data_IF_710154138970
#
_entry.id   IF_710154138970
#
_cell.length_a   1.000
_cell.length_b   1.000
_cell.length_c   1.000
_cell.angle_alpha   90.00
_cell.angle_beta   90.00
_cell.angle_gamma   90.00
#
_symmetry.space_group_name_H-M   'P 1'
#
loop_
_entity.id
_entity.type
_entity.pdbx_description
1 polymer ?
#
# COMPACT_ATOMS: atom_id res chain seq x y z
N UNK A 1 -25.49 33.45 36.44
CA UNK A 1 -24.65 32.66 36.37
C UNK A 1 -24.15 31.70 35.41
N UNK A 2 -24.26 31.44 33.80
CA UNK A 2 -24.12 30.63 33.16
C UNK A 2 -22.46 30.44 33.52
N UNK A 3 -23.36 28.37 33.91
CA UNK A 3 -21.48 27.60 33.88
C UNK A 3 -21.47 27.28 32.36
N UNK A 4 -20.69 27.35 31.85
CA UNK A 4 -20.07 26.99 30.36
C UNK A 4 -19.72 25.73 30.45
N UNK A 5 -20.39 24.96 30.03
CA UNK A 5 -19.61 23.40 30.10
C UNK A 5 -18.65 23.30 28.90
N UNK A 6 -17.70 23.32 29.23
CA UNK A 6 -16.07 22.78 28.41
C UNK A 6 -16.10 21.70 27.81
N UNK A 7 -16.54 21.17 27.27
CA UNK A 7 -16.35 19.99 26.56
C UNK A 7 -14.72 19.79 25.98
N UNK A 8 -14.52 19.13 27.10
CA UNK A 8 -12.51 19.07 26.95
C UNK A 8 -13.17 17.19 25.89
N UNK A 9 -12.73 17.61 24.74
CA UNK A 9 -12.39 16.23 23.99
C UNK A 9 -10.99 15.58 23.99
N UNK A 10 -11.33 14.89 24.56
CA UNK A 10 -9.76 13.87 25.82
C UNK A 10 -9.64 13.06 23.88
N UNK A 11 -9.01 13.79 23.22
CA UNK A 11 -8.42 12.98 22.74
C UNK A 11 -6.88 12.17 23.20
N UNK A 12 -7.33 10.69 23.61
CA UNK A 12 -6.11 10.28 23.82
C UNK A 12 -5.35 9.93 22.62
N UNK A 13 -4.10 11.13 22.28
CA UNK A 13 -3.06 10.16 21.27
C UNK A 13 -1.91 10.10 21.70
N UNK A 14 -2.07 8.40 22.43
CA UNK A 14 -0.54 7.70 22.80
C UNK A 14 0.43 7.95 22.00
N UNK A 15 1.03 8.99 22.14
CA UNK A 15 2.37 9.40 21.72
C UNK A 15 3.64 8.18 21.95
N UNK A 16 3.87 7.08 21.72
CA UNK A 16 4.97 6.37 21.65
C UNK A 16 6.19 7.15 20.86
N UNK A 17 6.98 7.80 21.30
CA UNK A 17 7.93 8.20 20.56
C UNK A 17 8.97 6.56 19.95
N UNK A 18 8.74 6.28 18.88
CA UNK A 18 9.36 5.47 18.33
C UNK A 18 11.00 6.22 18.27
N UNK A 19 11.76 5.71 18.84
CA UNK A 19 13.35 6.63 18.50
C UNK A 19 13.08 7.08 17.15
N UNK A 20 13.72 8.18 16.64
CA UNK A 20 13.99 8.53 15.26
C UNK A 20 15.43 7.98 14.91
N UNK A 21 15.59 7.14 14.71
CA UNK A 21 16.89 6.61 13.92
C UNK A 21 17.46 7.61 13.22
N UNK A 22 18.42 8.47 13.28
CA UNK A 22 19.11 9.04 12.26
C UNK A 22 20.36 7.91 11.36
N UNK A 23 19.89 6.97 10.56
CA UNK A 23 20.35 6.43 9.90
C UNK A 23 19.89 6.21 8.61
N UNK A 24 19.13 7.19 7.75
CA UNK A 24 18.98 7.31 6.26
C UNK A 24 19.44 8.28 5.67
N UNK A 25 20.76 7.64 5.63
CA UNK A 25 22.16 8.51 4.87
C UNK A 25 22.50 7.64 3.66
N UNK A 26 22.05 8.07 2.81
CA UNK A 26 22.37 7.91 0.89
C UNK A 26 22.31 6.40 0.72
N UNK A 27 21.37 5.88 -0.11
CA UNK A 27 21.47 5.18 -1.14
C UNK A 27 21.71 5.70 -2.24
N UNK A 28 22.59 5.18 -2.44
CA UNK A 28 22.80 5.77 -4.60
C UNK A 28 21.87 4.60 -4.84
N UNK A 29 20.90 5.78 -5.60
CA UNK A 29 19.58 5.16 -6.57
C UNK A 29 20.24 5.85 -7.43
N UNK A 30 20.87 5.20 -8.98
CA UNK A 30 21.02 5.32 -10.39
C UNK A 30 19.53 5.78 -10.77
N UNK A 31 19.63 7.26 -11.55
CA UNK A 31 18.65 8.02 -11.90
C UNK A 31 18.03 7.08 -13.48
N UNK A 32 17.50 6.09 -12.92
CA UNK A 32 16.36 5.60 -13.89
C UNK A 32 15.14 6.63 -14.07
N UNK A 33 15.05 7.05 -15.48
CA UNK A 33 13.79 7.85 -15.47
C UNK A 33 12.70 6.87 -14.66
N UNK A 34 11.67 7.79 -13.99
CA UNK A 34 10.66 7.43 -13.62
C UNK A 34 9.76 6.69 -14.42
N UNK A 35 9.09 5.26 -14.46
CA UNK A 35 7.90 5.09 -15.48
C UNK A 35 7.02 5.81 -15.22
N UNK A 36 6.80 6.52 -16.36
CA UNK A 36 5.44 7.49 -16.41
C UNK A 36 4.20 7.13 -16.12
N UNK A 37 4.46 5.87 -16.36
CA UNK A 37 2.98 5.01 -15.96
C UNK A 37 3.22 4.72 -14.82
N UNK A 38 1.94 4.72 -13.55
CA UNK A 38 1.57 3.62 -12.56
C UNK A 38 1.00 2.66 -12.97
N UNK A 39 1.94 1.41 -12.82
CA UNK A 39 0.99 0.29 -12.43
C UNK A 39 0.70 -0.21 -11.14
N UNK A 40 -0.52 -1.17 -10.76
CA UNK A 40 -0.94 -1.47 -9.64
C UNK A 40 -0.44 -2.23 -8.98
N UNK A 41 0.15 -2.65 -7.73
CA UNK A 41 1.25 -3.71 -7.55
C UNK A 41 -0.24 -5.04 -7.04
N UNK A 42 0.33 -5.87 -6.90
CA UNK A 42 -0.28 -7.22 -6.33
C UNK A 42 0.30 -7.75 -5.50
N UNK A 43 -1.32 -8.00 -4.31
CA UNK A 43 -0.67 -8.09 -3.20
C UNK A 43 -1.29 -8.98 -2.47
N UNK A 44 -0.42 -10.37 -1.56
CA UNK A 44 -0.88 -11.27 -1.22
C UNK A 44 -0.51 -11.04 0.66
N UNK A 45 -1.25 -10.80 1.40
CA UNK A 45 -1.05 -10.82 2.78
C UNK A 45 -0.80 -12.54 3.23
N UNK A 46 0.12 -12.85 4.49
CA UNK A 46 0.05 -13.21 5.28
C UNK A 46 0.52 -13.17 6.67
N UNK A 47 -0.55 -13.78 7.36
CA UNK A 47 -0.92 -12.89 8.89
C UNK A 47 0.27 -14.21 9.79
N UNK A 48 1.26 -14.01 10.59
CA UNK A 48 2.10 -15.03 11.41
C UNK A 48 1.22 -15.41 12.59
N UNK A 49 1.43 -16.88 12.60
CA UNK A 49 0.80 -17.38 13.94
C UNK A 49 1.93 -18.49 14.52
N UNK A 50 2.12 -18.31 15.92
CA UNK A 50 2.66 -19.18 16.73
C UNK A 50 2.06 -20.64 17.42
N UNK A 51 2.64 -21.70 17.18
CA UNK A 51 1.74 -22.57 18.08
C UNK A 51 2.00 -22.29 19.94
N UNK A 52 0.46 -22.04 19.96
CA UNK A 52 0.24 -22.65 21.59
C UNK A 52 -0.01 -20.94 21.93
N UNK A 53 0.08 -19.76 21.10
CA UNK A 53 0.10 -18.61 21.15
C UNK A 53 -1.53 -18.32 20.91
N UNK A 54 -2.24 -18.41 21.46
CA UNK A 54 -4.01 -18.53 21.26
C UNK A 54 -4.11 -16.90 21.31
N UNK A 55 -3.22 -15.72 21.33
CA UNK A 55 -4.05 -14.69 20.71
C UNK A 55 -3.35 -14.15 19.43
N UNK A 56 -2.11 -15.13 19.10
CA UNK A 56 -1.94 -14.57 17.48
C UNK A 56 -2.74 -15.74 16.61
N UNK A 57 -3.38 -16.74 17.55
CA UNK A 57 -3.93 -17.71 16.39
C UNK A 57 -5.64 -16.84 16.12
N UNK A 58 -6.26 -16.44 17.39
CA UNK A 58 -7.25 -15.24 17.53
C UNK A 58 -6.93 -13.81 16.63
N UNK A 59 -5.80 -13.99 16.16
CA UNK A 59 -5.55 -12.51 15.47
C UNK A 59 -5.76 -13.25 14.10
N UNK A 60 -4.71 -13.86 13.83
CA UNK A 60 -5.69 -14.92 12.28
C UNK A 60 -6.48 -15.11 11.59
N UNK A 61 -7.60 -15.05 12.77
CA UNK A 61 -8.76 -15.59 12.46
C UNK A 61 -9.77 -14.01 12.46
N UNK A 62 -9.60 -13.08 13.27
CA UNK A 62 -9.69 -11.34 12.87
C UNK A 62 -8.60 -10.73 11.14
N UNK A 63 -7.91 -11.26 11.34
CA UNK A 63 -7.21 -10.97 9.91
C UNK A 63 -7.95 -11.78 8.65
N UNK A 64 -8.34 -12.75 8.57
CA UNK A 64 -9.66 -13.29 7.38
C UNK A 64 -10.63 -12.09 7.28
N UNK A 65 -11.10 -11.30 7.76
CA UNK A 65 -11.99 -10.40 8.23
C UNK A 65 -11.34 -8.86 7.49
N UNK A 66 -10.16 -8.89 7.48
CA UNK A 66 -9.56 -7.36 6.99
C UNK A 66 -10.19 -7.18 5.90
N UNK A 67 -10.29 -5.15 5.76
CA UNK A 67 -11.02 -5.10 4.17
C UNK A 67 -10.03 -4.96 3.99
N UNK A 68 -9.47 -5.10 2.73
CA UNK A 68 -8.54 -4.72 1.70
C UNK A 68 -8.83 -3.78 1.11
N UNK A 69 -7.98 -2.98 0.84
CA UNK A 69 -7.98 -1.40 -0.04
C UNK A 69 -8.04 -1.69 -1.10
N UNK A 70 -8.86 -0.53 -2.16
CA UNK A 70 -9.29 -0.90 -3.20
C UNK A 70 -7.93 -0.81 -4.11
N UNK A 71 -6.77 0.11 -3.73
CA UNK A 71 -5.97 0.45 -4.00
C UNK A 71 -4.98 -0.99 -5.24
N UNK A 72 -4.79 -2.09 -4.55
CA UNK A 72 -4.00 -2.90 -4.88
C UNK A 72 -5.18 -4.33 -5.59
N UNK A 73 -4.25 -4.83 -6.22
CA UNK A 73 -4.89 -5.82 -6.56
C UNK A 73 -4.91 -7.17 -5.32
N UNK A 74 -6.11 -7.63 -4.90
CA UNK A 74 -5.90 -9.19 -4.19
C UNK A 74 -5.62 -10.37 -4.63
N UNK A 75 -4.22 -10.22 -4.47
CA UNK A 75 -3.79 -11.57 -4.82
C UNK A 75 -3.71 -13.02 -3.55
N UNK A 76 -4.26 -12.64 -2.31
CA UNK A 76 -4.34 -13.47 -1.55
C UNK A 76 -4.70 -15.15 -2.08
N UNK A 77 -4.48 -15.90 -1.28
CA UNK A 77 -3.93 -17.31 -1.64
C UNK A 77 -5.48 -17.68 -0.88
N UNK A 78 -5.65 -18.67 -0.94
CA UNK A 78 -6.73 -19.42 -0.08
C UNK A 78 -6.51 -19.68 1.42
N UNK A 79 -5.15 -20.31 2.16
CA UNK A 79 -4.92 -19.36 3.22
C UNK A 79 -4.15 -18.38 3.28
N UNK A 80 -4.42 -17.45 4.22
CA UNK A 80 -3.60 -16.41 4.33
C UNK A 80 -2.70 -16.25 5.91
N UNK A 81 -2.95 -17.41 6.96
CA UNK A 81 -2.13 -17.34 7.85
C UNK A 81 -0.81 -18.33 7.58
N UNK A 82 0.50 -18.12 8.10
CA UNK A 82 1.55 -18.93 8.27
C UNK A 82 1.84 -19.20 9.72
N UNK A 83 1.53 -20.51 10.13
CA UNK A 83 2.30 -21.15 10.93
C UNK A 83 4.27 -21.08 11.46
N UNK A 84 4.35 -19.96 12.12
CA UNK A 84 6.20 -20.37 13.00
C UNK A 84 6.40 -20.78 13.47
N UNK A 85 7.89 -21.28 13.78
CA UNK A 85 8.30 -21.47 14.94
C UNK A 85 7.99 -20.05 16.75
N UNK A 86 7.97 -21.10 17.82
CA UNK A 86 8.36 -19.90 18.69
C UNK A 86 9.34 -19.25 18.52
N UNK A 87 10.18 -19.57 18.50
CA UNK A 87 11.88 -19.24 18.11
C UNK A 87 12.03 -17.81 17.44
N UNK A 88 10.87 -17.79 16.65
CA UNK A 88 11.48 -17.15 15.46
C UNK A 88 10.66 -15.55 15.81
N UNK A 89 10.22 -15.53 16.98
CA UNK A 89 10.10 -13.92 18.12
C UNK A 89 10.96 -13.58 18.35
N UNK A 90 11.96 -14.44 18.71
CA UNK A 90 13.58 -13.66 19.58
C UNK A 90 14.50 -13.60 18.53
N UNK A 91 14.82 -14.04 17.41
CA UNK A 91 15.67 -13.81 16.42
C UNK A 91 15.27 -12.45 16.22
N UNK A 92 16.74 -12.29 15.61
CA UNK A 92 17.00 -10.61 14.90
C UNK A 92 16.38 -10.75 13.78
N UNK A 93 16.09 -9.11 13.15
CA UNK A 93 15.08 -9.12 12.10
C UNK A 93 15.70 -9.65 10.69
N UNK A 94 16.88 -9.41 10.86
CA UNK A 94 17.57 -10.08 9.70
C UNK A 94 17.66 -11.71 9.25
N UNK A 95 17.32 -12.12 10.45
CA UNK A 95 17.39 -13.98 10.81
C UNK A 95 15.79 -13.67 10.03
N UNK A 96 15.22 -13.52 10.92
CA UNK A 96 13.48 -13.43 10.33
C UNK A 96 13.53 -13.57 8.85
N UNK A 97 13.79 -12.25 8.71
CA UNK A 97 13.50 -11.89 6.97
C UNK A 97 13.89 -13.44 6.16
N UNK A 98 15.26 -14.31 6.12
CA UNK A 98 16.21 -15.59 6.25
C UNK A 98 15.31 -16.75 6.26
N UNK A 99 14.47 -16.60 7.52
CA UNK A 99 13.94 -17.50 8.11
C UNK A 99 12.10 -17.94 7.39
N UNK A 100 11.59 -16.52 6.86
CA UNK A 100 10.36 -16.32 6.43
C UNK A 100 10.70 -16.33 4.87
N UNK A 101 12.20 -16.32 4.48
CA UNK A 101 12.27 -16.80 2.77
C UNK A 101 12.28 -17.65 2.60
N UNK A 102 13.10 -18.47 3.49
CA UNK A 102 12.60 -20.39 3.55
C UNK A 102 11.87 -21.02 3.14
N UNK A 103 10.64 -20.19 4.35
CA UNK A 103 9.21 -20.90 4.62
C UNK A 103 8.62 -20.59 3.17
N UNK A 104 8.57 -19.57 2.82
CA UNK A 104 7.82 -19.08 1.67
C UNK A 104 8.11 -19.59 0.12
N UNK A 105 9.47 -20.42 0.17
CA UNK A 105 9.96 -20.87 -1.07
C UNK A 105 9.88 -22.59 -0.85
N UNK A 106 9.57 -23.00 0.54
CA UNK A 106 9.55 -24.57 1.12
C UNK A 106 7.75 -24.35 0.44
N UNK A 107 7.20 -23.71 1.10
CA UNK A 107 5.25 -24.01 0.87
C UNK A 107 5.37 -23.25 -0.46
N UNK A 108 5.81 -22.87 -1.46
CA UNK A 108 5.91 -22.87 -2.87
C UNK A 108 4.67 -21.55 -3.16
N UNK A 109 5.04 -20.50 -2.23
CA UNK A 109 4.47 -19.76 -2.35
C UNK A 109 4.45 -18.62 -4.06
N UNK A 110 5.57 -18.58 -4.09
CA UNK A 110 5.75 -17.85 -5.64
C UNK A 110 5.25 -18.54 -6.67
N UNK A 111 5.39 -20.26 -6.52
CA UNK A 111 4.41 -21.04 -7.58
C UNK A 111 3.07 -20.86 -7.46
N UNK A 112 2.25 -20.48 -6.34
CA UNK A 112 1.22 -20.36 -5.97
C UNK A 112 0.46 -18.72 -6.65
N UNK A 113 1.42 -18.06 -6.58
CA UNK A 113 0.75 -17.16 -6.92
C UNK A 113 1.07 -16.83 -8.71
N UNK A 114 2.34 -17.42 -8.68
CA UNK A 114 1.98 -17.48 -10.74
C UNK A 114 0.61 -18.42 -10.88
N UNK A 115 0.36 -19.39 -10.41
CA UNK A 115 -0.21 -20.06 -10.79
C UNK A 115 -2.00 -19.55 -10.60
N UNK A 116 -2.06 -18.47 -9.91
CA UNK A 116 -2.99 -17.51 -9.82
C UNK A 116 -3.20 -16.27 -10.77
N UNK A 117 -1.84 -15.68 -11.14
CA UNK A 117 -1.83 -15.11 -12.72
C UNK A 117 -2.51 -15.70 -13.78
N UNK A 118 -2.40 -17.06 -13.90
CA UNK A 118 -2.48 -17.39 -15.16
C UNK A 118 -3.34 -18.25 -14.88
N UNK A 119 -4.59 -17.91 -14.05
CA UNK A 119 -6.12 -19.16 -13.68
C UNK A 119 -5.24 -20.33 -14.06
N UNK A 120 -4.59 -21.05 -13.41
CA UNK A 120 -4.06 -22.26 -13.11
C UNK A 120 -5.75 -23.22 -13.11
N UNK A 121 -5.63 -24.32 -13.72
CA UNK A 121 -7.21 -25.19 -13.72
C UNK A 121 -7.04 -26.13 -12.99
N UNK A 122 -8.03 -26.90 -12.21
CA UNK A 122 -7.96 -28.52 -11.47
C UNK A 122 -7.15 -28.98 -12.46
N UNK A 123 -6.97 -29.52 -14.23
CA UNK A 123 -6.61 -30.24 -14.73
C UNK A 123 -5.20 -30.16 -15.24
N UNK A 124 -4.59 -29.07 -14.60
CA UNK A 124 -2.92 -28.65 -14.74
C UNK A 124 -2.88 -27.58 -15.92
N UNK A 125 -4.35 -27.24 -16.80
CA UNK A 125 -3.68 -26.32 -17.95
C UNK A 125 -3.84 -24.59 -17.08
N UNK A 126 -3.74 -23.71 -17.93
CA UNK A 126 -3.44 -22.08 -17.89
C UNK A 126 -4.77 -21.70 -18.80
N UNK A 127 -5.01 -20.26 -18.46
CA UNK A 127 -5.37 -19.27 -18.69
C UNK A 127 -5.15 -18.06 -18.50
N UNK A 128 -5.62 -17.01 -19.52
CA UNK A 128 -4.97 -15.54 -19.62
C UNK A 128 -6.38 -14.98 -18.68
N UNK A 129 -7.27 -15.28 -18.18
CA UNK A 129 -8.48 -14.46 -17.96
C UNK A 129 -8.20 -13.52 -16.83
N UNK A 130 -7.48 -14.20 -15.74
CA UNK A 130 -7.29 -12.89 -14.41
C UNK A 130 -6.28 -11.91 -14.90
N UNK A 131 -5.47 -12.37 -15.42
CA UNK A 131 -3.99 -11.18 -16.20
C UNK A 131 -4.93 -10.20 -17.32
N UNK A 132 -5.39 -10.54 -17.89
CA UNK A 132 -6.32 -9.90 -19.00
C UNK A 132 -7.11 -8.82 -18.07
N UNK A 133 -8.01 -9.27 -17.21
CA UNK A 133 -9.53 -8.95 -16.36
C UNK A 133 -8.23 -7.65 -15.43
N UNK A 134 -6.77 -8.28 -14.65
CA UNK A 134 -6.28 -7.15 -14.40
C UNK A 134 -5.41 -5.98 -15.05
N UNK A 135 -5.34 -6.69 -16.21
CA UNK A 135 -4.69 -5.71 -17.72
C UNK A 135 -5.47 -4.51 -18.07
N UNK A 136 -6.96 -5.06 -18.15
CA UNK A 136 -8.28 -4.03 -18.78
C UNK A 136 -8.66 -2.91 -17.27
N UNK A 137 -8.09 -3.46 -15.94
CA UNK A 137 -8.61 -2.55 -14.84
C UNK A 137 -7.38 -1.79 -14.53
N UNK A 138 -6.07 -2.06 -14.98
CA UNK A 138 -5.13 -1.14 -14.56
C UNK A 138 -4.68 0.04 -15.67
N UNK A 139 -5.56 -0.13 -16.86
CA UNK A 139 -5.34 0.63 -17.95
C UNK A 139 -5.83 2.17 -17.29
N UNK A 140 -5.25 2.89 -17.89
CA UNK A 140 -6.00 4.37 -17.59
C UNK A 140 -6.62 4.85 -18.69
N UNK A 141 -7.07 5.90 -18.84
CA UNK A 141 -8.64 6.26 -19.59
C UNK A 141 -7.27 6.70 -20.97
N UNK A 142 -6.21 7.29 -20.61
CA UNK A 142 -5.21 7.95 -21.39
C UNK A 142 -4.93 6.14 -22.26
N UNK A 143 -4.90 5.39 -21.85
CA UNK A 143 -4.26 4.37 -22.74
C UNK A 143 -5.51 3.51 -23.34
N UNK A 144 -6.79 3.59 -23.11
CA UNK A 144 -8.30 3.49 -23.53
C UNK A 144 -8.05 4.32 -24.93
N UNK A 145 -7.97 5.53 -24.36
CA UNK A 145 -8.00 6.44 -26.09
C UNK A 145 -6.63 6.23 -27.13
N UNK A 146 -5.52 5.86 -26.23
CA UNK A 146 -4.05 5.14 -27.54
C UNK A 146 -4.33 3.81 -27.75
N UNK A 147 -4.95 3.06 -27.21
CA UNK A 147 -5.37 1.23 -27.46
C UNK A 147 -6.29 1.37 -28.84
N UNK A 148 -7.72 2.07 -28.96
CA UNK A 148 -8.64 2.20 -29.74
C UNK A 148 -8.20 2.09 -31.43
N UNK A 149 -6.96 2.72 -31.26
CA UNK A 149 -6.12 2.83 -32.52
C UNK A 149 -5.02 1.71 -32.92
N UNK A 150 -4.97 0.76 -32.16
CA UNK A 150 -3.86 -0.64 -32.08
C UNK A 150 -4.90 -1.78 -31.65
N UNK A 151 -4.85 -2.59 -32.84
CA UNK A 151 -5.29 -3.76 -32.12
C UNK A 151 -4.11 -4.52 -31.84
N UNK A 152 -3.72 -5.04 -31.17
CA UNK A 152 -2.94 -6.71 -31.12
C UNK A 152 -2.59 -7.52 -29.91
N UNK A 153 -3.29 -8.47 -30.12
CA UNK A 153 -3.39 -9.43 -28.84
C UNK A 153 -2.38 -10.01 -28.23
N UNK A 154 -1.07 -10.60 -28.80
CA UNK A 154 -0.11 -11.06 -28.29
C UNK A 154 0.80 -10.42 -27.45
N UNK A 155 0.85 -8.60 -27.90
CA UNK A 155 1.52 -7.71 -27.70
C UNK A 155 1.46 -7.50 -26.08
N UNK A 156 -0.08 -7.36 -26.02
CA UNK A 156 -0.64 -7.26 -24.74
C UNK A 156 0.02 -8.14 -24.36
N UNK A 157 -0.59 -9.43 -24.13
CA UNK A 157 0.25 -10.71 -23.19
C UNK A 157 1.91 -10.77 -22.60
N UNK A 158 2.60 -10.19 -23.39
CA UNK A 158 4.06 -9.92 -23.25
C UNK A 158 4.28 -8.59 -22.10
N UNK A 159 3.58 -7.65 -22.60
CA UNK A 159 3.15 -6.48 -21.82
C UNK A 159 3.21 -6.20 -20.20
N UNK A 160 1.64 -7.34 -20.22
CA UNK A 160 1.12 -7.10 -19.34
C UNK A 160 1.73 -8.23 -17.86
N UNK A 161 1.96 -9.39 -18.78
CA UNK A 161 3.05 -9.94 -17.71
C UNK A 161 4.28 -9.52 -16.85
N UNK A 162 5.11 -8.89 -18.15
CA UNK A 162 6.16 -7.86 -17.47
C UNK A 162 5.67 -6.91 -16.40
N UNK A 163 4.95 -6.30 -16.98
CA UNK A 163 4.59 -5.16 -16.04
C UNK A 163 3.55 -5.55 -14.95
N UNK A 164 2.55 -6.47 -14.51
CA UNK A 164 2.44 -6.63 -13.83
C UNK A 164 2.51 -7.60 -13.18
N UNK A 165 3.17 -8.65 -13.32
CA UNK A 165 3.75 -9.90 -12.61
C UNK A 165 4.82 -9.50 -11.67
N UNK A 166 5.89 -8.66 -12.35
CA UNK A 166 6.93 -7.97 -11.47
C UNK A 166 6.70 -7.11 -10.47
N UNK A 167 5.24 -7.13 -11.04
CA UNK A 167 4.52 -5.65 -9.59
C UNK A 167 3.69 -6.94 -8.31
N UNK A 168 4.20 -8.12 -8.16
CA UNK A 168 3.66 -8.99 -7.73
C UNK A 168 4.62 -9.47 -5.94
N UNK A 169 3.85 -9.51 -4.72
CA UNK A 169 4.72 -8.83 -3.28
C UNK A 169 3.61 -9.80 -2.56
N UNK A 170 4.62 -10.16 -1.27
CA UNK A 170 4.07 -10.80 -0.48
C UNK A 170 4.38 -9.80 1.15
N UNK A 171 2.95 -9.54 1.61
CA UNK A 171 3.03 -8.80 3.08
C UNK A 171 3.06 -9.80 3.81
N UNK A 172 3.78 -10.22 5.00
CA UNK A 172 3.84 -10.50 5.94
C UNK A 172 3.69 -9.74 7.22
N UNK A 173 2.77 -10.05 8.19
CA UNK A 173 2.13 -9.31 9.24
C UNK A 173 2.79 -10.51 10.27
N UNK A 174 3.92 -9.92 11.28
CA UNK A 174 4.20 -11.07 11.76
C UNK A 174 4.08 -10.25 13.76
N UNK A 175 3.10 -10.32 14.52
CA UNK A 175 2.80 -10.17 15.63
C UNK A 175 4.04 -10.48 16.71
N UNK A 176 4.49 -10.16 17.43
CA UNK A 176 5.64 -9.91 18.35
C UNK A 176 4.81 -10.73 19.87
N UNK A 177 3.48 -9.83 20.07
CA UNK A 177 3.08 -9.68 21.09
C UNK A 177 1.57 -8.85 20.57
N UNK A 178 0.60 -9.53 21.39
CA UNK A 178 -0.80 -9.24 21.28
C UNK A 178 -1.60 -9.41 22.26
N UNK A 179 -1.74 -8.36 23.43
CA UNK A 179 -2.35 -8.07 24.77
C UNK A 179 -3.67 -7.24 24.70
N UNK A 180 -4.68 -8.09 25.67
CA UNK A 180 -6.31 -7.35 26.10
C UNK A 180 -5.52 -6.58 27.00
N UNK A 181 -5.87 -5.72 27.16
CA UNK A 181 -6.43 -4.74 28.45
C UNK A 181 -7.52 -4.30 28.96
N UNK A 182 -8.21 -4.28 29.93
CA UNK A 182 -9.29 -3.69 30.66
C UNK A 182 -8.85 -3.52 31.85
N UNK A 183 -8.98 -2.07 32.07
CA UNK A 183 -9.21 -1.25 33.24
C UNK A 183 -10.17 -0.28 33.51
N UNK A 184 -10.49 0.65 34.31
CA UNK A 184 -11.19 1.42 34.87
C UNK A 184 -11.80 2.40 33.69
N UNK A 185 -10.91 2.90 32.86
CA UNK A 185 -11.06 4.04 31.78
C UNK A 185 -11.14 3.28 30.48
N UNK A 186 -10.78 2.27 30.15
CA UNK A 186 -10.51 1.40 28.53
C UNK A 186 -10.30 0.51 28.61
N UNK A 187 -10.79 -0.51 27.24
CA UNK A 187 -10.13 -1.72 27.00
C UNK A 187 -9.95 -1.82 25.30
N UNK A 188 -9.38 -2.74 25.49
CA UNK A 188 -9.03 -3.12 24.25
C UNK A 188 -7.84 -4.30 23.68
N UNK A 189 -7.45 -4.09 22.56
CA UNK A 189 -6.05 -4.96 21.97
C UNK A 189 -4.85 -3.87 21.70
N UNK A 190 -3.83 -4.45 22.22
CA UNK A 190 -2.44 -3.44 21.39
C UNK A 190 -1.33 -4.70 20.72
N UNK A 191 -1.03 -4.54 20.09
CA UNK A 191 -0.49 -5.22 19.07
C UNK A 191 1.67 -4.44 19.10
N UNK A 192 2.21 -5.16 19.30
CA UNK A 192 3.73 -5.34 18.57
C UNK A 192 4.12 -6.28 18.02
N UNK A 193 4.29 -5.35 16.42
CA UNK A 193 4.53 -6.26 15.51
C UNK A 193 5.71 -6.00 14.18
N UNK A 194 5.92 -6.87 12.97
CA UNK A 194 7.10 -6.40 12.22
C UNK A 194 6.07 -6.87 10.80
N UNK A 195 6.75 -6.16 10.23
CA UNK A 195 6.11 -5.99 8.65
C UNK A 195 7.36 -6.49 8.01
N UNK A 196 7.03 -7.08 6.98
CA UNK A 196 7.61 -8.13 5.70
C UNK A 196 7.16 -7.58 4.60
N UNK A 197 8.18 -7.44 3.81
CA UNK A 197 7.67 -7.16 2.22
C UNK A 197 8.65 -7.81 1.60
N UNK A 198 8.17 -8.91 0.37
CA UNK A 198 9.27 -9.37 -0.20
C UNK A 198 8.31 -9.30 -1.66
N UNK A 199 9.56 -9.36 -2.95
CA UNK A 199 8.81 -9.02 -4.23
C UNK A 199 8.86 -10.93 -4.90
N UNK A 200 8.30 -11.07 -5.81
CA UNK A 200 8.45 -12.17 -6.96
C UNK A 200 9.61 -11.78 -7.78
N UNK A 201 10.46 -12.65 -7.65
CA UNK A 201 11.44 -12.55 -8.33
C UNK A 201 10.76 -13.08 -9.85
N UNK A 202 10.76 -12.43 -11.06
CA UNK A 202 10.16 -12.91 -12.37
C UNK A 202 10.58 -12.16 -13.55
N UNK A 203 12.14 -12.48 -13.68
CA UNK A 203 12.88 -12.30 -14.60
C UNK A 203 12.85 -12.72 -15.98
N UNK A 204 13.30 -12.10 -17.19
CA UNK A 204 12.94 -12.93 -18.59
C UNK A 204 13.23 -14.33 -18.36
N UNK A 205 14.63 -14.45 -18.03
CA UNK A 205 14.81 -16.01 -17.63
C UNK A 205 13.75 -16.73 -17.05
N UNK A 206 13.33 -16.54 -15.81
CA UNK A 206 12.37 -16.93 -15.22
C UNK A 206 10.68 -17.68 -16.12
N UNK A 207 10.40 -15.71 -16.50
CA UNK A 207 9.39 -15.70 -17.53
C UNK A 207 9.50 -17.10 -18.72
N UNK A 208 11.32 -17.27 -19.33
CA UNK A 208 11.27 -17.85 -20.53
C UNK A 208 10.96 -19.49 -19.96
N UNK A 209 11.81 -19.58 -18.45
CA UNK A 209 10.97 -21.04 -18.22
C UNK A 209 9.84 -21.52 -17.89
N UNK A 210 8.62 -20.50 -17.37
CA UNK A 210 7.38 -20.75 -17.35
C UNK A 210 7.40 -21.08 -18.36
N UNK A 211 6.77 -20.43 -19.11
CA UNK A 211 6.58 -20.23 -20.83
C UNK A 211 6.70 -21.41 -21.36
N UNK A 212 7.93 -22.28 -21.22
CA UNK A 212 8.78 -23.73 -21.89
C UNK A 212 7.74 -24.68 -21.21
N UNK A 213 7.12 -24.70 -20.06
CA UNK A 213 6.00 -25.11 -19.31
C UNK A 213 4.64 -25.10 -19.60
N UNK A 214 4.18 -24.50 -20.36
CA UNK A 214 2.86 -23.74 -20.98
C UNK A 214 2.16 -25.55 -21.89
N UNK A 215 1.50 -25.86 -21.19
CA UNK A 215 0.40 -26.94 -21.92
C UNK A 215 -0.48 -26.27 -23.17
N UNK A 216 -0.06 -26.30 -24.36
CA UNK A 216 -0.86 -25.45 -25.59
C UNK A 216 -2.06 -26.87 -25.74
N UNK A 217 -3.01 -26.54 -26.41
CA UNK A 217 -3.74 -27.26 -26.73
C UNK A 217 -3.89 -28.09 -27.90
N UNK A 218 -2.99 -28.15 -28.88
CA UNK A 218 -2.34 -28.95 -30.19
C UNK A 218 -1.53 -29.79 -29.55
N UNK A 219 -0.39 -29.79 -28.48
CA UNK A 219 0.33 -30.55 -27.54
C UNK A 219 -0.54 -31.99 -27.39
N UNK A 220 0.28 -33.17 -27.82
CA UNK A 220 0.20 -34.50 -27.51
C UNK A 220 -0.25 -34.71 -26.35
N UNK A 221 -0.87 -35.69 -25.70
CA UNK A 221 -1.90 -35.65 -24.32
C UNK A 221 -0.33 -36.17 -23.81
N UNK A 222 0.87 -36.74 -23.54
CA UNK A 222 1.78 -37.51 -23.28
C UNK A 222 2.88 -35.96 -22.75
N UNK A 223 2.60 -34.85 -23.78
CA UNK A 223 3.54 -33.81 -23.54
C UNK A 223 3.02 -32.53 -22.66
N UNK A 224 1.58 -32.65 -22.64
CA UNK A 224 0.99 -32.01 -21.74
C UNK A 224 1.03 -32.57 -20.54
N UNK A 225 1.35 -33.56 -19.87
CA UNK A 225 1.10 -34.45 -18.88
C UNK A 225 2.54 -34.08 -18.17
N UNK A 226 3.52 -33.96 -19.01
CA UNK A 226 5.00 -34.14 -19.03
C UNK A 226 5.34 -32.56 -18.56
N UNK A 227 4.79 -31.22 -19.10
CA UNK A 227 4.71 -29.94 -18.58
C UNK A 227 3.67 -29.59 -17.53
N UNK A 228 2.50 -30.28 -17.22
CA UNK A 228 2.37 -30.03 -16.32
C UNK A 228 2.90 -30.55 -14.92
N UNK A 229 3.40 -31.14 -15.04
CA UNK A 229 4.32 -32.01 -13.90
C UNK A 229 5.23 -31.38 -13.56
N UNK A 230 5.94 -30.69 -14.93
CA UNK A 230 7.67 -29.97 -15.17
C UNK A 230 7.16 -28.67 -14.16
N UNK A 231 5.60 -27.75 -14.35
CA UNK A 231 5.38 -26.53 -13.66
C UNK A 231 5.00 -27.15 -12.15
N UNK A 232 4.42 -28.28 -11.76
CA UNK A 232 4.49 -28.26 -9.85
C UNK A 232 5.65 -28.59 -9.17
N UNK A 233 7.18 -28.74 -10.26
CA UNK A 233 8.35 -28.66 -9.16
C UNK A 233 8.77 -27.02 -9.69
N UNK A 234 8.35 -26.39 -10.28
CA UNK A 234 8.99 -25.30 -10.41
C UNK A 234 9.26 -24.62 -9.68
N UNK A 235 10.53 -24.06 -8.88
CA UNK A 235 10.55 -23.20 -8.17
C UNK A 235 10.23 -21.72 -8.34
N UNK A 236 9.56 -20.65 -7.91
CA UNK A 236 10.24 -19.02 -7.82
C UNK A 236 10.38 -18.35 -6.62
N UNK A 237 11.70 -17.20 -6.88
CA UNK A 237 12.24 -16.94 -5.50
C UNK A 237 11.37 -15.58 -5.12
N UNK A 238 11.65 -15.33 -4.16
CA UNK A 238 10.82 -14.44 -3.33
C UNK A 238 12.30 -13.55 -2.94
N UNK A 239 12.56 -12.43 -2.85
CA UNK A 239 13.50 -11.68 -2.39
C UNK A 239 12.82 -10.03 -1.54
N UNK A 240 13.43 -10.33 -0.41
CA UNK A 240 13.43 -9.28 0.59
C UNK A 240 13.32 -8.08 0.09
N UNK A 241 12.10 -7.17 0.17
CA UNK A 241 12.12 -5.96 -0.70
C UNK A 241 12.07 -4.91 0.08
N UNK A 242 11.18 -4.86 1.26
CA UNK A 242 10.86 -4.06 2.51
C UNK A 242 10.43 -4.52 3.65
N UNK A 243 10.57 -3.60 4.92
CA UNK A 243 10.68 -3.89 6.02
C UNK A 243 10.32 -2.91 7.00
N UNK A 244 9.96 -3.38 8.09
CA UNK A 244 9.82 -2.22 9.54
C UNK A 244 9.48 -3.42 11.22
N UNK A 245 10.45 -2.91 11.46
CA UNK A 245 10.17 -3.40 12.50
C UNK A 245 9.73 -2.81 14.02
N UNK A 246 8.78 -3.31 14.69
CA UNK A 246 8.81 -2.96 16.06
C UNK A 246 7.25 -1.86 16.05
N UNK A 247 6.83 -2.02 14.81
CA UNK A 247 5.60 -1.30 14.61
C UNK A 247 4.22 -1.76 16.19
N UNK A 248 3.23 -0.59 16.17
CA UNK A 248 2.72 -0.57 16.95
C UNK A 248 1.00 -0.46 16.84
N UNK A 249 0.12 -0.99 16.72
CA UNK A 249 -1.41 -0.91 16.41
C UNK A 249 -1.96 -1.35 17.87
N UNK A 250 -3.11 -0.62 17.60
CA UNK A 250 -4.32 -0.46 18.94
C UNK A 250 -5.82 -0.55 18.83
N UNK A 251 -6.82 -1.26 18.58
CA UNK A 251 -8.54 -1.29 18.73
C UNK A 251 -8.84 -1.32 20.42
N UNK A 252 -8.59 0.13 20.70
CA UNK A 252 -9.24 0.41 21.98
C UNK A 252 -10.24 0.97 22.40
N UNK A 253 -11.05 1.54 23.31
CA UNK A 253 -11.72 2.17 23.39
C UNK A 253 -12.02 2.48 25.11
N UNK A 254 -12.37 3.78 25.47
CA UNK A 254 -12.66 4.71 26.43
C UNK A 254 -13.89 4.59 26.88
N UNK A 255 -14.23 4.39 27.82
CA UNK A 255 -15.74 3.93 28.51
C UNK A 255 -16.65 5.21 28.66
N UNK A 256 -16.31 6.38 28.39
CA UNK A 256 -16.52 7.92 28.95
C UNK A 256 -17.03 8.46 27.62
N UNK A 257 -16.05 7.80 26.42
CA UNK A 257 -16.94 7.99 24.94
C UNK A 257 -17.58 7.67 24.04
N UNK A 258 -18.28 6.25 24.99
CA UNK A 258 -18.78 5.41 24.30
C UNK A 258 -20.11 4.74 25.07
N UNK A 259 -21.23 4.62 23.83
CA UNK A 259 -22.81 4.30 24.63
C UNK A 259 -23.29 2.92 24.81
N UNK A 260 -22.18 2.58 23.89
CA UNK A 260 -21.94 0.53 23.83
C UNK A 260 -20.46 0.10 23.15
N UNK A 261 -19.88 -0.07 23.97
CA UNK A 261 -18.96 -0.92 24.34
C UNK A 261 -18.92 -2.29 23.37
N UNK A 262 -17.68 -2.19 21.93
CA UNK A 262 -17.78 -3.53 21.42
C UNK A 262 -16.79 -4.35 22.28
N UNK A 263 -16.94 -5.64 21.78
CA UNK A 263 -16.62 -6.69 22.17
C UNK A 263 -15.16 -7.07 21.87
N UNK A 264 -14.42 -7.65 22.81
CA UNK A 264 -13.17 -7.77 22.84
C UNK A 264 -12.37 -8.65 21.26
N UNK A 265 -13.67 -9.20 20.45
CA UNK A 265 -12.91 -9.83 19.22
C UNK A 265 -13.33 -8.49 18.00
N UNK A 266 -14.38 -7.52 18.50
CA UNK A 266 -14.26 -6.44 17.50
C UNK A 266 -13.27 -5.96 17.84
N UNK A 267 -12.41 -5.46 19.43
CA UNK A 267 -11.17 -4.60 18.78
C UNK A 267 -10.16 -5.20 18.45
N UNK A 268 -10.42 -6.82 18.57
CA UNK A 268 -9.30 -7.25 17.64
C UNK A 268 -9.23 -7.42 16.35
N UNK A 269 -10.38 -7.50 15.76
CA UNK A 269 -10.82 -7.21 13.86
C UNK A 269 -10.32 -5.77 14.28
N UNK A 270 -10.40 -4.29 14.86
CA UNK A 270 -9.81 -3.25 14.53
C UNK A 270 -8.28 -3.19 14.82
N UNK A 271 -7.52 -4.07 16.25
CA UNK A 271 -6.29 -3.70 15.72
C UNK A 271 -5.71 -4.20 14.51
N UNK A 272 -6.32 -5.61 14.56
CA UNK A 272 -5.33 -6.64 13.14
C UNK A 272 -5.98 -5.76 11.69
N UNK A 273 -6.80 -4.51 11.40
CA UNK A 273 -7.52 -3.81 10.26
C UNK A 273 -5.99 -2.65 10.47
N UNK A 274 -6.02 -2.43 11.49
CA UNK A 274 -4.94 -1.05 11.77
C UNK A 274 -3.50 -1.50 11.34
N UNK A 275 -3.10 -3.03 11.71
CA UNK A 275 -1.94 -3.51 10.89
C UNK A 275 -1.86 -3.29 10.15
N UNK A 276 -3.02 -3.72 9.62
CA UNK A 276 -2.95 -3.73 7.63
C UNK A 276 -2.83 -2.22 7.18
N UNK A 277 -3.61 -1.53 7.96
CA UNK A 277 -3.46 0.19 7.02
C UNK A 277 -1.99 0.84 6.88
N UNK A 278 -1.21 0.12 8.76
CA UNK A 278 -0.70 1.00 8.70
C UNK A 278 0.83 0.86 7.84
N UNK A 279 0.83 -0.95 7.72
CA UNK A 279 2.10 -1.21 7.19
C UNK A 279 1.88 -1.13 5.47
N UNK A 280 0.67 -0.61 4.99
CA UNK A 280 0.29 -0.12 3.53
C UNK A 280 1.00 1.13 3.08
N UNK A 281 0.59 2.34 4.52
CA UNK A 281 1.02 3.43 4.73
C UNK A 281 2.64 3.92 4.66
N UNK A 282 3.13 2.57 5.21
CA UNK A 282 4.10 2.65 5.45
C UNK A 282 5.33 2.78 4.34
N UNK A 283 4.82 1.88 3.34
CA UNK A 283 5.01 0.70 1.94
C UNK A 283 4.70 1.83 1.03
N UNK A 284 3.72 2.40 1.11
CA UNK A 284 3.76 3.48 0.36
C UNK A 284 4.35 4.68 0.40
N UNK A 285 4.67 5.18 1.18
CA UNK A 285 4.91 6.13 1.91
C UNK A 285 7.14 6.40 1.63
N UNK A 286 7.29 5.05 1.66
CA UNK A 286 8.67 4.49 1.78
C UNK A 286 9.33 3.95 0.22
N UNK A 287 8.31 3.28 -0.44
CA UNK A 287 8.61 2.81 -1.75
C UNK A 287 7.81 3.94 -2.98
N UNK A 288 8.58 4.09 -3.84
CA UNK A 288 8.35 4.89 -5.06
C UNK A 288 7.30 3.61 -5.62
N UNK A 289 7.79 2.68 -5.91
CA UNK A 289 6.65 1.72 -7.04
C UNK A 289 5.31 1.75 -6.80
N UNK A 290 4.91 1.86 -5.03
CA UNK A 290 3.88 1.62 -4.28
C UNK A 290 2.80 3.52 -4.83
N UNK A 291 3.51 4.02 -4.91
CA UNK A 291 2.96 5.51 -5.09
C UNK A 291 2.27 5.92 -6.38
N UNK A 292 0.66 6.63 -6.18
CA UNK A 292 0.18 6.47 -7.30
C UNK A 292 0.74 7.72 -8.13
N UNK A 293 1.25 7.55 -9.14
CA UNK A 293 0.96 8.80 -10.06
C UNK A 293 0.27 8.83 -11.60
N UNK A 294 0.04 10.24 -11.96
CA UNK A 294 -1.18 10.40 -12.48
C UNK A 294 -0.56 11.66 -13.08
N UNK A 295 -1.19 12.03 -14.20
CA UNK A 295 -1.19 13.48 -14.56
C UNK A 295 -2.24 14.52 -14.24
N UNK A 296 -2.36 15.94 -13.70
CA UNK A 296 -3.08 16.84 -13.62
C UNK A 296 -3.68 17.23 -15.14
N UNK A 297 -5.33 17.05 -14.82
CA UNK A 297 -5.82 17.27 -15.75
C UNK A 297 -6.52 18.72 -15.88
N UNK A 298 -6.71 19.13 -15.00
CA UNK A 298 -7.48 20.37 -15.12
C UNK A 298 -6.97 21.34 -14.21
N UNK A 299 -7.13 22.58 -13.86
CA UNK A 299 -6.36 23.41 -12.97
C UNK A 299 -7.39 24.53 -12.29
N UNK A 300 -8.66 24.72 -12.86
CA UNK A 300 -9.23 25.28 -11.66
C UNK A 300 -11.11 24.54 -11.34
N UNK A 301 -10.99 24.04 -11.00
CA UNK A 301 -9.57 23.92 -9.82
C UNK A 301 -9.29 22.47 -10.07
N UNK A 302 -8.08 22.49 -9.14
CA UNK A 302 -7.13 21.23 -9.87
C UNK A 302 -7.46 19.95 -9.54
N UNK A 303 -7.40 19.27 -11.03
CA UNK A 303 -8.11 18.12 -10.97
C UNK A 303 -7.25 17.02 -11.49
N UNK A 304 -7.66 15.90 -11.11
CA UNK A 304 -6.67 14.73 -11.91
C UNK A 304 -7.94 12.78 -11.53
N UNK A 305 -7.18 12.63 -12.45
CA UNK A 305 -8.31 11.15 -12.35
C UNK A 305 -7.56 9.59 -11.43
N UNK A 306 -7.33 10.51 -10.62
CA UNK A 306 -7.11 9.62 -9.34
C UNK A 306 -8.56 9.32 -8.59
N UNK A 307 -8.83 8.55 -8.08
CA UNK A 307 -9.83 8.19 -7.07
C UNK A 307 -9.90 7.26 -6.01
N UNK A 308 -10.96 6.56 -5.88
CA UNK A 308 -10.97 5.36 -5.19
C UNK A 308 -10.44 4.20 -5.11
N UNK A 309 -10.13 4.54 -6.54
CA UNK A 309 -9.69 2.74 -7.05
C UNK A 309 -8.05 3.03 -6.93
N UNK A 310 -7.86 4.16 -6.72
CA UNK A 310 -6.19 4.69 -6.46
C UNK A 310 -6.10 4.81 -5.06
N UNK A 311 -6.85 4.54 -4.19
CA UNK A 311 -7.22 4.51 -2.91
C UNK A 311 -7.38 5.82 -1.91
N UNK A 312 -7.54 6.93 -2.90
CA UNK A 312 -7.19 8.54 -2.49
C UNK A 312 -8.18 8.36 -1.14
N UNK A 313 -7.77 9.34 -0.37
CA UNK A 313 -8.29 9.74 0.87
C UNK A 313 -8.37 11.22 0.90
N UNK A 314 -8.98 12.10 1.45
CA UNK A 314 -9.37 13.58 1.90
C UNK A 314 -7.98 13.57 2.70
N UNK A 315 -7.66 15.10 1.91
CA UNK A 315 -6.36 15.18 2.67
C UNK A 315 -5.39 14.86 2.21
N UNK A 316 -4.70 13.88 1.64
CA UNK A 316 -4.15 12.72 1.13
C UNK A 316 -2.95 13.86 0.34
N UNK A 317 -1.98 13.64 0.43
CA UNK A 317 -0.55 14.73 -0.29
C UNK A 317 -0.26 13.86 -1.57
N UNK A 318 0.12 14.83 -2.71
CA UNK A 318 0.50 14.90 -3.64
C UNK A 318 1.96 15.72 -4.25
N UNK A 319 2.96 15.53 -4.50
CA UNK A 319 4.21 16.52 -4.92
C UNK A 319 3.52 17.06 -6.37
N UNK A 320 3.87 17.49 -6.85
CA UNK A 320 3.79 18.03 -8.46
C UNK A 320 4.49 18.33 -8.98
N UNK A 321 4.68 17.27 -10.05
CA UNK A 321 6.45 17.77 -10.91
C UNK A 321 6.52 17.74 -12.55
N UNK A 322 7.67 18.83 -13.15
CA UNK A 322 7.14 18.90 -14.41
C UNK A 322 8.18 17.80 -14.80
N UNK A 323 8.31 17.90 -16.02
CA UNK A 323 9.37 17.16 -16.97
C UNK A 323 10.55 18.69 -17.45
N UNK A 324 11.92 18.39 -17.07
CA UNK A 324 12.28 19.44 -18.03
C UNK A 324 13.46 18.87 -18.24
N UNK A 325 13.83 19.22 -19.94
CA UNK A 325 14.46 18.48 -20.53
C UNK A 325 15.70 19.01 -20.22
N UNK A 326 17.08 18.31 -19.78
CA UNK A 326 18.42 18.60 -19.35
C UNK A 326 19.12 18.14 -20.80
N UNK A 327 19.67 19.31 -21.68
CA UNK A 327 20.15 19.66 -22.83
C UNK A 327 22.14 18.78 -22.62
N UNK A 328 22.28 18.81 -21.12
CA UNK A 328 23.80 18.08 -21.19
C UNK A 328 23.45 16.82 -20.93
N UNK A 329 22.44 16.19 -20.21
CA UNK A 329 22.61 14.97 -19.87
C UNK A 329 21.61 13.95 -21.07
N UNK A 330 20.58 14.73 -22.10
CA UNK A 330 20.12 14.25 -22.86
C UNK A 330 18.99 13.28 -22.31
N UNK A 331 18.53 14.17 -21.39
CA UNK A 331 17.25 13.18 -20.42
C UNK A 331 16.14 14.10 -20.04
N UNK A 332 15.63 14.10 -19.67
CA UNK A 332 14.17 15.13 -18.74
C UNK A 332 14.44 14.45 -17.46
N UNK A 333 14.57 15.38 -16.49
CA UNK A 333 14.92 15.54 -15.47
C UNK A 333 13.65 16.01 -14.54
N UNK A 334 13.28 15.88 -13.61
CA UNK A 334 11.61 15.97 -12.97
C UNK A 334 11.92 17.05 -11.67
N UNK A 335 11.50 18.32 -11.89
CA UNK A 335 11.82 19.39 -10.97
C UNK A 335 10.42 19.37 -9.93
N UNK A 336 10.49 19.30 -8.86
CA UNK A 336 8.71 19.70 -7.96
C UNK A 336 8.37 21.10 -7.93
N UNK A 337 7.47 21.39 -8.89
CA UNK A 337 6.79 22.56 -9.33
C UNK A 337 5.77 23.26 -8.06
N UNK A 338 5.26 22.16 -6.79
CA UNK A 338 3.71 22.43 -6.28
C UNK A 338 3.86 21.02 -4.96
N UNK A 339 2.89 21.40 -3.96
CA UNK A 339 2.36 20.33 -3.23
C UNK A 339 0.91 20.75 -3.54
N UNK A 340 0.22 19.77 -3.08
CA UNK A 340 -1.39 19.48 -3.84
C UNK A 340 -2.06 18.62 -2.59
N UNK A 341 -2.73 18.52 -2.45
CA UNK A 341 -3.52 17.87 -1.34
C UNK A 341 -5.44 17.31 -1.93
N UNK A 342 -6.12 16.55 -1.74
CA UNK A 342 -7.08 15.65 -2.33
C UNK A 342 -8.06 16.54 -1.27
N UNK A 343 -9.12 17.19 -1.81
CA UNK A 343 -10.56 17.54 -1.19
C UNK A 343 -11.17 16.49 -0.80
N UNK A 344 -12.52 16.69 -0.02
CA UNK A 344 -13.54 15.50 0.22
C UNK A 344 -14.01 15.11 -1.20
N UNK A 345 -14.09 15.86 -2.60
CA UNK A 345 -14.67 15.81 -3.23
C UNK A 345 -14.13 14.70 -4.58
N UNK A 346 -14.25 13.28 -4.02
CA UNK A 346 -13.21 12.32 -4.63
C UNK A 346 -14.28 11.56 -5.36
N UNK A 347 -13.80 11.63 -6.65
CA UNK A 347 -14.49 10.32 -7.99
C UNK A 347 -14.42 8.96 -7.12
N UNK A 348 -15.27 8.31 -7.93
CA UNK A 348 -15.60 6.64 -7.79
C UNK A 348 -15.38 6.27 -8.80
N UNK A 349 -14.07 6.31 -9.49
CA UNK A 349 -13.77 5.61 -10.50
C UNK A 349 -13.11 4.02 -10.81
N UNK A 350 -13.75 3.20 -10.29
CA UNK A 350 -13.59 1.81 -9.77
C UNK A 350 -14.49 1.05 -10.73
N UNK A 351 -13.88 0.27 -11.63
CA UNK A 351 -13.90 -0.64 -12.81
C UNK A 351 -12.75 0.02 -13.68
N UNK A 352 -13.25 -1.05 -15.10
CA UNK A 352 -12.55 -0.29 -16.49
C UNK A 352 -12.46 0.84 -16.98
N UNK A 353 -11.62 1.40 -17.22
CA UNK A 353 -11.38 2.48 -18.21
C UNK A 353 -12.07 2.88 -18.94
N UNK A 354 -12.96 4.05 -19.66
CA UNK A 354 -13.96 4.06 -20.67
C UNK A 354 -13.22 5.36 -21.60
N UNK A 355 -12.16 5.95 -20.54
CA UNK A 355 -11.68 7.19 -21.54
C UNK A 355 -12.25 8.40 -20.67
N UNK A 356 -13.78 8.28 -20.02
CA UNK A 356 -14.72 9.27 -19.41
C UNK A 356 -14.80 9.03 -17.85
N UNK A 357 -13.40 8.46 -17.28
CA UNK A 357 -13.98 8.16 -15.67
C UNK A 357 -13.48 9.46 -15.28
N UNK A 358 -14.21 9.35 -14.00
CA UNK A 358 -14.31 10.62 -12.94
C UNK A 358 -13.05 11.01 -12.51
N UNK A 359 -13.04 12.82 -12.24
CA UNK A 359 -11.97 12.78 -11.80
C UNK A 359 -12.28 13.62 -10.48
N UNK A 360 -11.01 13.49 -9.28
CA UNK A 360 -10.85 14.09 -8.03
C UNK A 360 -10.21 15.66 -7.88
N UNK A 361 -10.90 16.22 -7.01
CA UNK A 361 -10.53 17.63 -6.55
C UNK A 361 -9.30 17.82 -5.70
N UNK A 362 -8.40 18.91 -6.39
CA UNK A 362 -7.33 18.98 -4.91
C UNK A 362 -6.99 20.23 -5.09
N UNK A 363 -6.13 20.47 -4.24
CA UNK A 363 -5.96 22.04 -3.56
C UNK A 363 -4.51 22.37 -3.39
N UNK A 364 -3.90 23.41 -3.38
CA UNK A 364 -2.82 23.49 -3.70
C UNK A 364 -2.30 24.46 -2.62
N UNK A 365 -1.19 23.56 -1.18
CA UNK A 365 -1.21 23.92 -0.26
C UNK A 365 0.47 24.61 -0.49
N UNK A 366 1.29 24.62 -1.00
CA UNK A 366 3.02 24.80 -1.18
C UNK A 366 3.11 25.02 -2.96
N UNK A 367 3.94 26.07 -3.47
CA UNK A 367 4.84 26.18 -4.71
C UNK A 367 4.35 27.01 -5.29
N UNK A 368 4.88 26.79 -6.81
CA UNK A 368 4.44 27.49 -8.16
C UNK A 368 3.08 27.18 -8.84
N UNK A 369 3.18 27.51 -9.92
CA UNK A 369 1.60 26.93 -10.60
C UNK A 369 1.66 25.97 -11.30
N UNK A 370 0.34 25.07 -10.84
CA UNK A 370 0.12 23.93 -11.60
C UNK A 370 -0.35 24.02 -12.79
N UNK A 371 0.05 22.91 -13.49
CA UNK A 371 -0.26 23.18 -15.47
C UNK A 371 -1.20 21.96 -15.82
N UNK A 372 -2.30 22.06 -16.56
CA UNK A 372 -2.26 20.06 -17.14
C UNK A 372 -0.99 20.03 -17.31
N UNK A 373 -0.97 18.50 -17.25
CA UNK A 373 0.07 17.62 -17.82
C UNK A 373 1.42 16.98 -17.15
N UNK A 374 1.65 18.28 -15.99
CA UNK A 374 2.22 18.06 -15.29
C UNK A 374 2.41 16.50 -13.62
N UNK A 375 2.84 15.98 -13.73
CA UNK A 375 2.71 14.83 -12.82
C UNK A 375 2.43 14.55 -11.62
N UNK A 376 1.25 14.40 -10.99
CA UNK A 376 1.12 14.32 -9.52
C UNK A 376 1.52 12.91 -8.88
N UNK A 377 2.69 12.47 -7.85
CA UNK A 377 3.04 11.85 -7.21
C UNK A 377 2.16 11.72 -5.96
N UNK A 378 1.93 10.67 -5.38
CA UNK A 378 1.79 11.13 -4.04
C UNK A 378 2.78 10.64 -3.23
N UNK A 379 2.24 11.07 -1.91
CA UNK A 379 3.12 11.25 -0.90
C UNK A 379 2.74 11.38 0.51
N UNK A 380 2.68 10.61 0.97
CA UNK A 380 2.43 10.32 2.70
C UNK A 380 2.77 10.65 3.19
N UNK A 381 1.83 11.80 4.13
CA UNK A 381 2.56 12.08 5.38
C UNK A 381 1.44 11.66 6.78
N UNK A 382 2.23 11.68 7.97
CA UNK A 382 1.24 11.42 9.02
C UNK A 382 0.73 12.59 9.42
N UNK A 383 0.44 13.95 8.91
CA UNK A 383 -0.36 15.04 8.91
C UNK A 383 -0.04 16.01 9.95
N UNK A 384 1.23 15.57 10.62
CA UNK A 384 1.55 16.69 11.42
C UNK A 384 2.53 17.43 11.24
N UNK A 385 2.78 19.00 11.44
CA UNK A 385 3.50 19.71 10.85
C UNK A 385 4.03 20.93 12.12
N UNK A 386 5.35 21.79 12.12
CA UNK A 386 6.00 22.43 13.05
C UNK A 386 6.08 23.16 12.20
N UNK A 387 5.55 24.91 12.86
CA UNK A 387 5.41 26.00 12.20
C UNK A 387 6.04 26.70 13.10
N UNK A 388 7.19 27.79 12.80
CA UNK A 388 8.05 28.60 13.91
C UNK A 388 8.10 29.62 12.80
N UNK A 389 7.95 30.52 13.43
CA UNK A 389 8.08 32.08 13.31
C UNK A 389 8.01 33.44 14.31
N UNK A 390 8.34 34.34 14.11
CA UNK A 390 8.45 35.69 14.93
C UNK A 390 7.07 36.43 14.78
N UNK A 391 6.19 36.30 15.81
CA UNK A 391 4.93 36.97 15.77
C UNK A 391 4.90 38.78 15.59
N UNK A 392 4.47 39.42 14.75
CA UNK A 392 4.56 41.22 14.97
C UNK A 392 3.30 41.30 15.40
N UNK A 393 3.22 41.88 16.42
CA UNK A 393 1.81 42.26 17.21
C UNK A 393 1.67 42.41 18.93
N UNK A 394 1.23 42.84 19.55
CA UNK A 394 1.17 42.80 20.69
C UNK A 394 1.40 42.10 21.41
N UNK A 395 1.89 41.10 21.63
CA UNK A 395 2.36 39.71 22.33
C UNK A 395 4.10 39.68 21.54
N UNK A 396 4.57 40.31 20.73
CA UNK A 396 5.51 40.22 20.00
C UNK A 396 6.75 39.20 20.50
N UNK A 397 6.77 38.04 19.77
CA UNK A 397 7.83 37.07 20.13
C UNK A 397 8.12 35.93 19.13
N UNK A 398 8.97 34.73 19.82
CA UNK A 398 9.15 33.83 19.14
C UNK A 398 7.95 32.90 19.70
N UNK A 399 7.09 32.42 18.10
CA UNK A 399 5.74 31.14 18.26
C UNK A 399 6.48 29.97 17.71
N UNK A 400 5.78 28.81 18.08
CA UNK A 400 5.72 27.52 17.85
C UNK A 400 4.60 27.09 17.49
N UNK A 401 4.03 26.28 16.74
CA UNK A 401 3.42 25.89 16.55
C UNK A 401 3.08 24.05 16.11
N UNK A 402 2.26 23.28 16.81
CA UNK A 402 2.36 22.15 16.00
C UNK A 402 0.57 21.99 15.81
N UNK A 403 0.93 21.33 14.37
CA UNK A 403 -0.61 21.52 13.33
C UNK A 403 -0.66 20.30 13.32
N UNK A 404 -1.56 19.97 13.39
CA UNK A 404 -2.80 17.90 13.49
C UNK A 404 -3.43 18.35 12.39
N UNK A 405 -3.47 17.81 11.25
CA UNK A 405 -4.63 17.57 10.39
C UNK A 405 -5.31 16.58 10.44
N UNK A 406 -6.47 16.96 11.20
CA UNK A 406 -7.85 16.68 11.41
C UNK A 406 -8.77 16.09 10.20
N UNK A 407 -8.59 17.16 9.27
CA UNK A 407 -9.09 16.78 7.91
C UNK A 407 -9.23 15.19 7.58
N UNK A 408 -7.97 14.16 7.19
CA UNK A 408 -8.03 13.57 7.22
C UNK A 408 -8.78 12.43 7.44
N UNK A 409 -9.06 12.45 8.89
CA UNK A 409 -9.66 11.08 9.69
C UNK A 409 -11.45 11.69 9.52
N UNK A 410 -11.76 13.31 9.73
CA UNK A 410 -13.27 13.33 9.24
C UNK A 410 -13.45 13.99 8.12
N UNK A 411 -13.15 13.83 6.94
CA UNK A 411 -13.25 14.00 5.78
C UNK A 411 -13.69 15.55 5.06
N UNK A 412 -12.91 16.48 5.98
CA UNK A 412 -13.06 17.83 5.95
C UNK A 412 -11.76 18.39 5.34
N UNK A 413 -11.61 18.79 4.44
CA UNK A 413 -10.60 19.08 3.70
C UNK A 413 -9.61 20.79 4.59
N UNK A 414 -8.49 20.85 4.49
CA UNK A 414 -7.68 21.59 5.53
C UNK A 414 -8.44 22.23 6.81
N UNK A 415 -9.07 21.03 7.40
CA UNK A 415 -9.40 20.95 9.12
C UNK A 415 -7.87 21.17 9.75
N UNK A 416 -7.44 21.61 10.71
CA UNK A 416 -6.31 21.33 11.82
C UNK A 416 -6.84 21.50 13.05
N UNK A 417 -5.89 20.76 13.84
CA UNK A 417 -6.19 20.99 15.14
C UNK A 417 -4.75 21.51 15.65
N UNK A 418 -4.54 22.71 16.71
CA UNK A 418 -3.33 23.47 16.72
C UNK A 418 -2.92 23.86 18.12
N UNK A 419 -2.01 23.15 18.65
CA UNK A 419 -1.14 23.59 20.03
C UNK A 419 0.12 24.01 19.82
N UNK A 420 0.32 25.13 21.15
CA UNK A 420 1.25 26.63 21.28
C UNK A 420 2.09 25.53 21.80
N UNK A 421 3.68 25.60 21.48
CA UNK A 421 4.72 24.94 22.07
C UNK A 421 5.30 25.89 23.14
#
# INVERSE_FOLDING_TARGET
>A
MKTSLHLVLAIVVLFFTSGMSSNDAFGQRNPQAPESEYSRPSVTMFFATFPGDNNSEKAAKSAKKIVLTDKYFNHNLNEISIELSRSFKDLSYEAKKTELKKYLEKEGVGRKMIAKWFSRQPDGTFNLDYIHQCGLYNASDQDVMMSGAAKRGEAVLFDAGEKLVNKTYVLVLSPKELVYSDDEISHGWTATYDIFLFKLDFDNDVVSRFYAQWPFDDDPEDVKNEKIAAFDTLSFSLSPFYGKQGMSASGTETYALIKKPKTSDQLLDETTQQMYEDALFNIDKDLEPFRVKMNVSATRPIRSKIGKKEGLRCDQRYFVYEYVWNEKTGTAEIDRKAVVRATGKIADNRGVATGESGESRFYQVYGGTVRPGMVMQQRNDAGLSLIAGYEVGGIGGFDAQLWFRAGMFLNVPSLYLMADI
#
